data_IF_443578321374
#
_entry.id   IF_443578321374
#
_cell.length_a   1.000
_cell.length_b   1.000
_cell.length_c   1.000
_cell.angle_alpha   90.00
_cell.angle_beta   90.00
_cell.angle_gamma   90.00
#
_symmetry.space_group_name_H-M   'P 1'
#
loop_
_entity.id
_entity.type
_entity.pdbx_description
1 polymer ?
#
# COMPACT_ATOMS: atom_id res chain seq x y z
N UNK A 1 -8.97 23.89 34.57
CA UNK A 1 -8.39 24.21 33.14
C UNK A 1 -10.18 23.55 32.66
N UNK A 2 -9.96 22.28 32.75
CA UNK A 2 -11.40 21.47 32.33
C UNK A 2 -12.93 22.03 32.56
N UNK A 3 -12.98 22.24 33.86
CA UNK A 3 -14.42 22.89 34.55
C UNK A 3 -14.20 24.09 33.73
N UNK A 4 -13.15 24.87 33.60
CA UNK A 4 -13.25 26.10 33.04
C UNK A 4 -14.00 26.46 31.92
N UNK A 5 -13.81 25.67 31.03
CA UNK A 5 -13.96 25.41 29.45
C UNK A 5 -15.32 24.81 30.06
N UNK A 6 -15.48 24.01 30.40
CA UNK A 6 -17.16 23.64 30.90
C UNK A 6 -17.69 24.66 31.08
N UNK A 7 -17.88 24.98 32.34
CA UNK A 7 -18.65 26.12 32.35
C UNK A 7 -18.69 27.06 31.31
N UNK A 8 -17.80 27.44 30.79
CA UNK A 8 -17.60 28.42 29.50
C UNK A 8 -18.72 27.92 28.24
N UNK A 9 -18.53 26.99 28.07
CA UNK A 9 -19.45 25.94 27.11
C UNK A 9 -21.15 25.98 27.11
N UNK A 10 -21.20 25.92 28.64
CA UNK A 10 -22.38 25.92 29.08
C UNK A 10 -23.20 27.05 28.98
N UNK A 11 -22.66 28.24 29.48
CA UNK A 11 -22.89 29.37 29.11
C UNK A 11 -23.02 29.95 27.74
N UNK A 12 -21.86 29.48 26.68
CA UNK A 12 -21.83 29.94 25.66
C UNK A 12 -21.03 28.50 24.44
N UNK A 13 -22.14 28.33 24.10
CA UNK A 13 -22.10 26.89 22.97
C UNK A 13 -20.79 27.15 21.79
N UNK A 14 -20.71 28.93 21.32
CA UNK A 14 -19.63 29.00 20.81
C UNK A 14 -18.12 28.81 21.54
N UNK A 15 -18.02 29.06 22.67
CA UNK A 15 -16.65 28.68 23.29
C UNK A 15 -16.49 27.00 23.39
N UNK A 16 -15.99 26.74 22.29
CA UNK A 16 -16.28 25.09 22.33
C UNK A 16 -14.96 24.71 22.26
N UNK A 17 -13.73 25.43 22.58
CA UNK A 17 -12.27 25.07 22.04
C UNK A 17 -11.97 23.41 22.89
N UNK A 18 -12.82 23.00 23.43
CA UNK A 18 -12.28 22.03 24.14
C UNK A 18 -13.49 20.54 23.85
N UNK A 19 -14.48 21.16 24.03
CA UNK A 19 -15.57 20.59 23.87
C UNK A 19 -15.59 19.78 22.23
N UNK A 20 -15.31 20.58 21.13
CA UNK A 20 -15.08 20.57 20.28
C UNK A 20 -14.52 18.92 19.85
N UNK A 21 -12.54 19.11 20.10
CA UNK A 21 -12.04 18.04 19.55
C UNK A 21 -12.18 16.71 20.48
N UNK A 22 -12.97 16.83 21.49
CA UNK A 22 -13.28 15.57 22.86
C UNK A 22 -14.71 15.11 21.97
N UNK A 23 -15.77 15.79 21.73
CA UNK A 23 -16.65 15.48 20.47
C UNK A 23 -16.24 14.67 19.71
N UNK A 24 -15.19 14.93 19.24
CA UNK A 24 -14.75 14.17 18.08
C UNK A 24 -14.34 13.07 18.19
N UNK A 25 -13.56 13.14 19.03
CA UNK A 25 -12.36 12.11 19.56
C UNK A 25 -13.55 10.71 20.11
N UNK A 26 -14.23 11.36 21.20
CA UNK A 26 -15.25 10.41 21.59
C UNK A 26 -16.00 9.72 20.51
N UNK A 27 -16.37 9.82 19.33
CA UNK A 27 -17.27 9.82 18.07
C UNK A 27 -16.34 8.79 17.53
N UNK A 28 -14.97 9.31 16.93
CA UNK A 28 -14.20 8.91 16.36
C UNK A 28 -13.65 7.16 17.36
N UNK A 29 -13.59 7.54 18.49
CA UNK A 29 -13.36 5.74 19.68
C UNK A 29 -14.60 5.32 19.63
N UNK A 30 -15.61 5.18 18.92
CA UNK A 30 -16.82 4.35 19.15
C UNK A 30 -18.05 4.75 19.95
N UNK A 31 -17.64 6.09 20.68
CA UNK A 31 -18.63 6.23 21.90
C UNK A 31 -19.93 6.44 21.20
N UNK A 32 -21.52 5.92 22.35
CA UNK A 32 -22.73 5.78 21.52
C UNK A 32 -23.54 7.09 21.69
N UNK A 33 -24.38 7.34 20.84
CA UNK A 33 -24.77 8.95 21.13
C UNK A 33 -25.87 8.82 22.56
N UNK A 34 -26.04 8.04 23.02
CA UNK A 34 -26.45 7.89 24.29
C UNK A 34 -25.37 8.88 25.01
N UNK A 35 -24.98 8.20 25.18
CA UNK A 35 -23.14 8.61 25.94
C UNK A 35 -22.44 9.87 25.87
N UNK A 36 -22.59 10.28 24.13
CA UNK A 36 -22.40 11.48 23.78
C UNK A 36 -23.53 12.77 24.23
N UNK A 37 -24.91 12.25 24.00
CA UNK A 37 -25.51 12.81 24.88
C UNK A 37 -25.42 13.84 25.97
N UNK A 38 -24.62 12.42 27.27
CA UNK A 38 -24.64 12.61 28.59
C UNK A 38 -24.02 14.13 28.64
N UNK A 39 -22.31 13.42 27.96
CA UNK A 39 -21.52 14.26 28.12
C UNK A 39 -21.68 16.04 27.28
N UNK A 40 -22.25 15.83 26.38
CA UNK A 40 -22.88 17.26 25.87
C UNK A 40 -23.71 18.14 26.39
N UNK A 41 -24.70 17.52 27.46
CA UNK A 41 -25.50 17.97 28.46
C UNK A 41 -24.62 18.48 29.99
N UNK A 42 -23.43 17.71 30.00
CA UNK A 42 -22.43 18.30 30.96
C UNK A 42 -21.56 19.29 30.42
N UNK A 43 -21.45 19.56 29.12
CA UNK A 43 -21.25 20.50 29.22
C UNK A 43 -19.37 19.94 28.60
N UNK A 44 -18.97 18.88 28.17
CA UNK A 44 -17.64 17.96 27.98
C UNK A 44 -17.53 18.23 26.68
N UNK A 45 -18.53 17.72 26.14
CA UNK A 45 -18.51 17.63 24.90
C UNK A 45 -19.76 18.86 23.95
N UNK A 46 -18.86 18.52 22.55
CA UNK A 46 -20.54 19.00 21.56
C UNK A 46 -20.89 17.84 21.57
N UNK A 47 -22.50 18.20 20.86
CA UNK A 47 -23.67 16.89 20.58
C UNK A 47 -23.18 16.43 19.19
N UNK A 48 -24.17 15.01 18.93
CA UNK A 48 -23.56 14.07 17.91
C UNK A 48 -23.87 14.56 16.24
N UNK A 49 -25.15 15.65 16.65
CA UNK A 49 -25.35 16.60 15.49
C UNK A 49 -24.36 17.22 14.86
N UNK A 50 -23.52 17.76 16.08
CA UNK A 50 -22.36 18.96 16.10
C UNK A 50 -21.33 17.95 15.36
N UNK A 51 -20.81 16.97 16.06
CA UNK A 51 -19.54 16.35 15.62
C UNK A 51 -19.89 15.85 14.15
N UNK A 52 -21.13 15.27 13.61
CA UNK A 52 -21.60 15.32 12.37
C UNK A 52 -21.03 16.22 10.83
N UNK A 53 -21.58 17.48 11.45
CA UNK A 53 -21.44 18.55 10.71
C UNK A 53 -19.77 18.98 10.95
N UNK A 54 -19.36 18.68 11.88
CA UNK A 54 -17.87 18.67 11.87
C UNK A 54 -17.26 18.14 10.95
N UNK A 55 -17.48 16.70 10.94
CA UNK A 55 -17.27 15.53 10.01
C UNK A 55 -17.41 16.25 8.78
N UNK A 56 -18.53 16.39 8.61
CA UNK A 56 -18.87 16.87 6.76
C UNK A 56 -17.98 18.02 6.54
N UNK A 57 -17.58 19.02 7.40
CA UNK A 57 -17.01 20.31 7.06
C UNK A 57 -15.29 19.70 6.73
N UNK A 58 -14.96 19.42 7.82
CA UNK A 58 -13.48 18.56 7.84
C UNK A 58 -13.57 17.36 6.09
N UNK A 59 -13.99 17.24 5.88
CA UNK A 59 -14.20 16.27 4.62
C UNK A 59 -14.68 17.10 3.26
N UNK A 60 -15.67 18.24 3.05
CA UNK A 60 -14.85 19.46 2.33
C UNK A 60 -13.79 20.12 2.56
N UNK A 61 -13.32 20.22 3.66
CA UNK A 61 -12.58 21.23 3.48
C UNK A 61 -11.37 20.22 3.00
N UNK A 62 -11.23 19.14 3.39
CA UNK A 62 -9.72 18.59 2.90
C UNK A 62 -9.96 18.00 1.28
N UNK A 63 -10.89 17.91 1.31
CA UNK A 63 -11.13 17.77 -0.71
C UNK A 63 -10.83 18.96 -1.31
N UNK A 64 -11.07 20.30 -0.81
CA UNK A 64 -10.96 21.43 -1.58
C UNK A 64 -9.35 21.65 -0.97
N UNK A 65 -8.90 21.20 -0.10
CA UNK A 65 -7.12 21.31 -0.13
C UNK A 65 -6.57 20.17 -1.42
N UNK A 66 -7.05 19.55 -1.37
CA UNK A 66 -6.44 17.93 -2.13
C UNK A 66 -6.99 18.82 -3.81
N UNK A 67 -8.06 19.69 -3.90
CA UNK A 67 -8.12 20.10 -5.30
C UNK A 67 -7.50 21.45 -5.35
N UNK A 68 -7.11 22.27 -4.55
CA UNK A 68 -5.82 23.19 -4.49
C UNK A 68 -4.77 23.05 -4.71
N UNK A 69 -4.19 21.60 -4.54
CA UNK A 69 -2.64 20.68 -4.74
C UNK A 69 -2.88 20.64 -6.09
N UNK A 70 -4.34 20.10 -6.46
CA UNK A 70 -4.51 19.74 -8.11
C UNK A 70 -4.47 20.61 -9.10
N UNK A 71 -4.86 21.79 -8.67
CA UNK A 71 -4.63 22.80 -9.70
C UNK A 71 -3.64 23.83 -9.19
N UNK A 72 -3.03 23.68 -8.21
CA UNK A 72 -1.83 24.63 -8.09
C UNK A 72 -0.28 24.04 -9.25
N UNK A 73 0.53 24.82 -9.24
CA UNK A 73 2.04 25.10 -9.48
C UNK A 73 2.72 23.83 -8.92
N UNK A 74 2.27 23.01 -8.14
CA UNK A 74 3.40 22.11 -7.20
C UNK A 74 2.50 20.68 -7.92
N UNK A 75 3.45 19.83 -8.34
CA UNK A 75 3.83 18.64 -8.69
C UNK A 75 3.16 17.55 -8.08
N UNK A 76 2.02 16.68 -8.79
CA UNK A 76 1.77 15.84 -7.61
C UNK A 76 0.80 15.01 -8.46
N UNK A 77 0.83 13.57 -8.14
CA UNK A 77 0.17 12.45 -8.37
C UNK A 77 -1.24 12.37 -7.51
N UNK A 78 -2.20 11.07 -8.35
CA UNK A 78 -3.21 10.56 -7.93
C UNK A 78 -3.34 9.09 -7.86
N UNK A 79 -3.71 8.55 -6.74
CA UNK A 79 -3.21 7.24 -6.42
C UNK A 79 -4.74 7.03 -6.13
N UNK A 80 -5.46 5.47 -6.58
CA UNK A 80 -6.53 5.26 -6.46
C UNK A 80 -6.65 4.02 -6.04
N UNK A 81 -7.48 3.58 -5.56
CA UNK A 81 -7.56 2.13 -5.43
C UNK A 81 -8.97 1.31 -4.22
N UNK A 82 -9.08 0.59 -5.04
CA UNK A 82 -10.97 -0.01 -4.73
C UNK A 82 -10.81 -0.41 -3.24
N UNK A 83 -12.27 0.30 -2.54
CA UNK A 83 -12.63 0.04 -0.92
C UNK A 83 -14.22 -0.59 -1.75
N UNK A 84 -13.69 -1.89 -0.78
CA UNK A 84 -15.29 -2.90 -0.41
C UNK A 84 -16.09 -2.90 1.24
N UNK A 85 -16.99 -2.08 1.12
CA UNK A 85 -17.53 -2.15 2.32
C UNK A 85 -18.48 -2.89 2.26
N UNK A 86 -18.32 -3.91 3.35
CA UNK A 86 -19.82 -4.87 3.57
C UNK A 86 -20.84 -4.33 4.15
N UNK A 87 -21.91 -4.27 4.38
CA UNK A 87 -22.83 -3.76 5.09
C UNK A 87 -23.94 -5.23 5.46
N UNK A 88 -23.18 -5.19 6.82
CA UNK A 88 -23.76 -6.54 7.68
C UNK A 88 -25.18 -5.89 8.20
N UNK A 89 -26.28 -6.98 7.78
CA UNK A 89 -27.49 -6.77 8.38
C UNK A 89 -27.89 -7.67 9.65
N UNK A 90 -28.58 -7.12 10.42
CA UNK A 90 -29.02 -8.23 11.43
C UNK A 90 -29.64 -9.44 11.50
N UNK A 91 -30.50 -9.01 10.58
CA UNK A 91 -31.60 -10.30 9.97
C UNK A 91 -31.53 -10.28 9.05
N UNK A 92 -31.16 -11.42 7.75
CA UNK A 92 -31.21 -11.39 6.70
C UNK A 92 -33.27 -11.45 6.31
N UNK A 93 -33.30 -10.86 5.28
CA UNK A 93 -34.97 -11.15 5.15
C UNK A 93 -34.72 -10.70 2.67
N UNK A 94 -35.65 -11.39 2.57
CA UNK A 94 -36.15 -10.60 1.25
C UNK A 94 -35.56 -9.31 0.57
N UNK A 95 -36.30 -8.18 1.43
CA UNK A 95 -36.07 -7.00 1.29
C UNK A 95 -34.50 -6.04 1.86
N UNK A 96 -34.04 -6.77 2.97
CA UNK A 96 -33.03 -6.73 3.83
C UNK A 96 -32.08 -7.48 3.53
N UNK A 97 -30.52 -7.82 2.81
CA UNK A 97 -29.47 -8.62 2.87
C UNK A 97 -28.73 -7.96 3.03
N UNK A 98 -27.39 -8.38 2.90
CA UNK A 98 -26.29 -8.00 2.75
C UNK A 98 -25.96 -7.34 1.73
N UNK A 99 -25.32 -6.32 1.51
CA UNK A 99 -24.52 -5.66 0.51
C UNK A 99 -23.48 -5.23 0.31
N UNK A 100 -22.63 -5.32 -0.85
CA UNK A 100 -21.44 -4.65 -0.47
C UNK A 100 -21.52 -3.30 -1.42
N UNK A 101 -20.78 -2.74 -0.91
CA UNK A 101 -20.72 -1.28 -1.32
C UNK A 101 -19.15 -1.59 -2.03
N UNK A 102 -19.57 -1.19 -3.30
CA UNK A 102 -17.77 -1.24 -3.86
C UNK A 102 -17.85 0.45 -4.55
N UNK A 103 -16.81 1.19 -4.01
CA UNK A 103 -16.03 2.03 -4.16
C UNK A 103 -14.66 2.31 -3.94
N UNK A 104 -14.34 3.13 -4.83
CA UNK A 104 -12.87 3.91 -5.34
C UNK A 104 -12.73 4.79 -4.15
N UNK A 105 -11.39 4.38 -3.10
CA UNK A 105 -11.00 5.91 -2.49
C UNK A 105 -9.96 6.30 -3.14
N UNK A 106 -9.48 7.64 -3.06
CA UNK A 106 -8.44 8.76 -3.94
C UNK A 106 -7.87 9.63 -2.94
N UNK A 107 -6.98 9.49 -3.10
CA UNK A 107 -5.63 10.95 -2.72
C UNK A 107 -5.11 11.32 -3.82
N UNK A 108 -4.52 12.28 -3.25
CA UNK A 108 -3.80 13.12 -4.36
C UNK A 108 -2.58 13.94 -3.62
N UNK A 109 -1.32 13.51 -4.08
CA UNK A 109 0.08 13.30 -3.25
C UNK A 109 0.89 14.23 -3.91
N UNK A 110 1.60 15.06 -3.37
CA UNK A 110 2.53 15.62 -3.57
C UNK A 110 3.33 15.18 -4.07
N UNK A 111 4.24 16.08 -4.95
CA UNK A 111 6.15 15.43 -5.05
C UNK A 111 6.80 16.57 -5.42
N UNK A 112 7.73 16.41 -4.33
CA UNK A 112 8.60 17.50 -3.82
C UNK A 112 9.24 18.46 -4.66
N UNK A 113 9.95 17.41 -5.54
CA UNK A 113 10.67 17.87 -6.46
C UNK A 113 10.86 18.02 -7.67
N UNK A 114 11.33 18.12 -8.63
CA UNK A 114 10.85 17.94 -10.11
C UNK A 114 10.52 19.27 -11.02
N UNK A 115 10.82 19.78 -11.95
CA UNK A 115 10.03 20.54 -13.07
C UNK A 115 8.74 20.84 -13.39
N UNK A 116 7.77 21.25 -12.97
CA UNK A 116 6.14 20.62 -12.70
C UNK A 116 6.12 21.15 -14.66
N UNK A 117 6.62 22.23 -14.87
CA UNK A 117 6.48 22.54 -16.61
C UNK A 117 6.76 21.26 -17.63
N UNK A 118 8.24 20.69 -17.44
CA UNK A 118 8.55 19.95 -18.06
C UNK A 118 7.87 18.14 -17.90
N UNK A 119 7.69 18.23 -16.88
CA UNK A 119 6.42 16.99 -16.26
C UNK A 119 5.55 16.62 -16.73
N UNK A 120 4.74 17.91 -16.65
CA UNK A 120 3.39 17.73 -17.40
C UNK A 120 3.19 18.72 -18.97
N UNK A 121 4.61 18.62 -19.87
CA UNK A 121 4.42 18.57 -20.66
C UNK A 121 3.70 17.35 -21.95
N UNK A 122 2.70 17.57 -22.32
CA UNK A 122 1.86 16.56 -22.77
C UNK A 122 2.68 16.39 -24.62
N UNK A 123 3.20 17.29 -25.03
CA UNK A 123 3.40 17.33 -26.01
C UNK A 123 4.78 16.46 -26.26
N UNK A 124 5.80 16.67 -25.22
CA UNK A 124 6.78 16.06 -24.89
C UNK A 124 6.43 14.73 -24.57
N UNK A 125 5.44 14.15 -24.11
CA UNK A 125 5.06 12.89 -23.62
C UNK A 125 4.83 11.67 -24.65
N UNK A 126 3.54 12.57 -25.85
CA UNK A 126 3.38 12.01 -26.41
C UNK A 126 4.20 12.02 -27.98
N UNK A 127 5.42 12.45 -27.77
CA UNK A 127 6.15 12.44 -28.68
C UNK A 127 6.71 11.13 -28.13
N UNK A 128 6.91 10.40 -26.96
CA UNK A 128 7.57 9.34 -27.26
C UNK A 128 7.07 7.99 -27.14
N UNK A 129 6.21 8.21 -27.65
CA UNK A 129 5.28 7.14 -27.76
C UNK A 129 5.78 6.36 -29.26
N UNK A 130 5.33 5.28 -29.70
CA UNK A 130 5.72 4.31 -30.34
C UNK A 130 7.68 3.44 -30.48
N UNK A 131 8.15 4.50 -29.55
CA UNK A 131 9.01 3.76 -29.51
C UNK A 131 9.83 2.66 -28.94
N UNK A 132 8.72 2.40 -28.21
CA UNK A 132 8.41 0.57 -27.75
C UNK A 132 8.47 -0.19 -28.65
N UNK A 133 8.47 0.06 -30.10
CA UNK A 133 8.97 -0.58 -31.10
C UNK A 133 10.67 -1.11 -31.61
N UNK A 134 11.27 -0.53 -30.90
CA UNK A 134 12.79 -1.03 -30.57
C UNK A 134 13.42 -1.64 -29.20
N UNK A 135 12.42 -1.84 -28.68
CA UNK A 135 12.57 -2.79 -27.48
C UNK A 135 12.98 -4.13 -27.97
N UNK A 136 14.31 -4.86 -27.11
CA UNK A 136 14.81 -6.04 -27.30
C UNK A 136 15.09 -6.89 -26.52
N UNK A 137 15.01 -8.22 -26.50
CA UNK A 137 15.15 -8.66 -25.00
C UNK A 137 16.21 -8.72 -23.88
N UNK A 138 17.56 -7.86 -24.50
CA UNK A 138 18.72 -7.46 -23.73
C UNK A 138 18.10 -6.23 -23.34
N UNK A 139 16.98 -5.33 -23.33
CA UNK A 139 16.46 -4.46 -21.96
C UNK A 139 16.13 -4.74 -21.26
N UNK A 140 15.79 -5.56 -20.95
CA UNK A 140 14.59 -6.49 -19.53
C UNK A 140 16.03 -7.19 -19.09
N UNK A 141 17.20 -8.02 -19.83
CA UNK A 141 17.90 -8.86 -19.23
C UNK A 141 19.05 -8.22 -17.63
N UNK A 142 19.15 -9.09 -17.00
CA UNK A 142 20.11 -8.49 -16.20
C UNK A 142 21.74 -7.95 -16.78
N UNK A 143 22.00 -7.00 -16.29
CA UNK A 143 23.55 -6.88 -16.39
C UNK A 143 24.98 -7.22 -15.81
N UNK A 144 26.17 -7.30 -16.23
CA UNK A 144 27.21 -7.91 -14.94
C UNK A 144 27.16 -7.04 -13.57
N UNK A 145 26.74 -5.99 -14.32
CA UNK A 145 27.02 -4.50 -13.16
C UNK A 145 25.65 -4.98 -11.77
N UNK A 146 24.14 -5.13 -12.40
CA UNK A 146 23.58 -5.45 -11.65
C UNK A 146 23.72 -6.89 -10.17
N UNK A 147 24.32 -7.77 -11.22
CA UNK A 147 24.45 -9.06 -10.22
C UNK A 147 25.74 -8.72 -9.48
N UNK A 148 26.55 -7.77 -10.00
CA UNK A 148 27.22 -7.42 -8.55
C UNK A 148 26.98 -6.29 -7.37
N UNK A 149 26.24 -5.41 -8.10
CA UNK A 149 25.29 -4.45 -6.58
C UNK A 149 24.18 -5.36 -6.38
N UNK A 150 23.62 -6.32 -6.98
CA UNK A 150 22.75 -7.45 -6.14
C UNK A 150 23.79 -8.36 -4.97
N UNK A 151 24.95 -8.70 -5.28
CA UNK A 151 25.94 -9.77 -4.27
C UNK A 151 26.52 -8.80 -3.33
N UNK A 152 26.62 -7.38 -3.38
CA UNK A 152 27.26 -6.58 -2.32
C UNK A 152 25.76 -6.26 -1.78
N UNK A 153 24.51 -6.20 -2.50
CA UNK A 153 23.23 -6.03 -1.31
C UNK A 153 23.29 -7.10 -0.53
N UNK A 154 23.38 -8.41 -1.08
CA UNK A 154 23.60 -9.68 -0.09
C UNK A 154 24.04 -9.90 0.61
N UNK A 155 25.38 -9.32 0.56
CA UNK A 155 26.26 -9.12 1.95
C UNK A 155 26.34 -8.14 2.92
N UNK A 156 25.90 -7.21 2.41
CA UNK A 156 25.25 -6.07 3.27
C UNK A 156 24.18 -6.58 4.26
N UNK A 157 23.41 -7.16 3.79
CA UNK A 157 21.63 -7.70 4.41
C UNK A 157 21.99 -8.92 5.16
N UNK A 158 22.80 -9.71 5.07
CA UNK A 158 23.69 -10.45 5.75
C UNK A 158 24.19 -10.64 7.07
N UNK A 159 25.11 -9.02 6.56
CA UNK A 159 25.70 -8.79 7.62
C UNK A 159 25.13 -7.76 8.83
N UNK A 160 24.05 -7.09 8.21
CA UNK A 160 23.29 -6.71 9.08
C UNK A 160 22.10 -7.56 9.48
N UNK A 161 22.21 -8.62 9.18
CA UNK A 161 21.19 -9.57 10.25
C UNK A 161 21.94 -10.14 11.10
N UNK A 162 22.90 -10.59 10.89
CA UNK A 162 24.16 -11.36 11.89
C UNK A 162 24.44 -10.30 13.09
N UNK A 163 25.13 -8.85 12.73
CA UNK A 163 25.14 -7.96 13.50
C UNK A 163 23.57 -7.74 14.47
N UNK A 164 22.49 -7.36 13.71
CA UNK A 164 21.48 -7.29 14.51
C UNK A 164 20.79 -8.45 15.61
N UNK A 165 21.12 -9.95 15.17
CA UNK A 165 20.33 -10.61 15.68
C UNK A 165 20.78 -11.98 15.92
N UNK A 166 22.24 -12.30 16.13
CA UNK A 166 23.43 -12.85 16.32
C UNK A 166 22.76 -12.87 17.96
N UNK A 167 23.06 -14.09 18.33
CA UNK A 167 22.39 -14.03 20.62
C UNK A 167 23.93 -13.64 20.65
N UNK A 168 23.29 -12.70 21.80
CA UNK A 168 24.54 -11.87 22.77
C UNK A 168 25.18 -10.80 22.10
N UNK A 169 24.86 -10.53 20.59
CA UNK A 169 25.16 -10.00 19.53
C UNK A 169 24.99 -8.06 20.52
N UNK A 170 24.31 -7.89 20.72
CA UNK A 170 23.59 -6.90 21.40
C UNK A 170 25.02 -6.23 22.47
N UNK A 171 25.99 -7.00 22.87
CA UNK A 171 27.56 -6.63 23.47
C UNK A 171 28.29 -6.85 23.16
N UNK A 172 28.55 -7.32 21.51
CA UNK A 172 29.13 -7.12 21.22
C UNK A 172 30.63 -5.88 21.17
N UNK A 173 31.32 -5.51 21.48
CA UNK A 173 32.49 -4.30 20.81
C UNK A 173 32.91 -4.07 19.45
N UNK A 174 32.24 -2.90 19.41
CA UNK A 174 32.33 -1.93 18.05
C UNK A 174 30.83 -2.13 17.10
N UNK A 175 29.99 -3.03 17.82
CA UNK A 175 28.53 -3.21 17.09
C UNK A 175 28.16 -2.28 16.51
N UNK A 176 28.53 -0.97 16.78
CA UNK A 176 27.56 0.33 16.47
C UNK A 176 28.73 0.83 15.25
N UNK A 177 30.03 0.55 15.05
CA UNK A 177 30.83 0.64 13.94
C UNK A 177 30.96 -0.19 13.06
N UNK A 178 30.45 -1.69 13.50
CA UNK A 178 30.01 -2.46 12.36
C UNK A 178 28.34 -2.01 11.42
N UNK A 179 27.46 -1.87 12.37
CA UNK A 179 26.64 -0.87 11.37
C UNK A 179 26.24 0.03 10.63
N UNK A 180 27.42 0.92 11.28
CA UNK A 180 27.94 1.96 10.41
C UNK A 180 28.52 1.94 9.19
N UNK A 181 29.86 0.54 9.33
CA UNK A 181 30.50 0.34 8.38
C UNK A 181 29.11 -0.20 6.84
N UNK A 182 28.35 -1.36 7.65
CA UNK A 182 27.89 -1.77 7.07
C UNK A 182 26.79 -0.90 6.09
N UNK A 183 26.43 0.05 6.97
CA UNK A 183 25.41 1.02 6.41
C UNK A 183 26.46 2.08 5.17
N UNK A 184 27.39 2.35 5.09
CA UNK A 184 28.26 2.79 4.08
C UNK A 184 28.54 1.99 2.87
N UNK A 185 28.78 0.78 3.40
CA UNK A 185 28.74 0.01 1.98
C UNK A 185 27.55 -0.91 1.22
N UNK A 186 26.61 -0.49 2.17
CA UNK A 186 25.09 -0.77 1.12
C UNK A 186 24.84 -0.09 0.03
N UNK A 187 24.88 -0.52 -1.27
CA UNK A 187 24.95 0.23 -2.53
C UNK A 187 23.78 0.99 -2.50
N UNK A 188 23.60 2.28 -2.86
CA UNK A 188 22.64 3.25 -2.78
C UNK A 188 22.06 3.65 -4.55
N UNK A 189 20.68 3.63 -5.06
CA UNK A 189 20.45 4.02 -5.75
C UNK A 189 19.18 5.42 -5.48
N UNK A 190 20.06 6.73 -6.16
CA UNK A 190 18.60 7.30 -6.24
C UNK A 190 18.55 8.18 -4.77
N UNK A 191 19.17 7.90 -3.41
CA UNK A 191 18.64 8.08 -2.45
C UNK A 191 17.33 9.44 -2.24
N UNK A 192 16.51 9.29 -1.37
CA UNK A 192 15.24 10.38 -1.44
C UNK A 192 15.90 10.73 -0.21
N UNK A 193 16.02 12.29 0.08
CA UNK A 193 16.01 12.93 1.12
C UNK A 193 14.55 12.44 2.07
N UNK A 194 14.79 12.90 3.54
CA UNK A 194 14.30 13.03 4.43
C UNK A 194 13.14 14.17 4.76
N UNK A 195 11.67 13.88 3.80
CA UNK A 195 10.82 15.43 4.19
C UNK A 195 9.56 14.78 4.36
N UNK A 196 8.18 15.38 5.27
CA UNK A 196 7.27 15.23 5.21
C UNK A 196 6.65 15.21 3.80
N UNK A 197 6.01 14.18 3.05
CA UNK A 197 5.24 13.87 2.29
C UNK A 197 3.64 14.32 2.51
N UNK A 198 3.03 15.80 1.50
CA UNK A 198 1.90 16.06 1.81
C UNK A 198 0.75 14.93 0.61
N UNK A 199 -0.06 14.22 1.67
CA UNK A 199 -0.81 13.40 1.05
C UNK A 199 -2.15 14.35 1.38
N UNK A 200 -3.09 13.87 0.60
CA UNK A 200 -4.69 15.27 1.06
C UNK A 200 -5.94 13.86 0.44
N UNK A 201 -6.55 13.84 1.07
CA UNK A 201 -7.57 12.72 1.01
C UNK A 201 -8.26 13.32 -0.28
N UNK A 202 -8.85 12.87 -1.93
CA UNK A 202 -9.49 13.46 -2.53
C UNK A 202 -10.93 12.85 -2.37
N UNK A 203 -11.19 11.99 -1.07
CA UNK A 203 -12.71 11.14 -1.16
C UNK A 203 -13.08 9.83 -1.50
N UNK A 204 -13.78 9.45 -1.84
CA UNK A 204 -14.54 8.02 -2.22
C UNK A 204 -15.44 8.26 -2.70
N UNK A 205 -14.89 7.92 -4.26
CA UNK A 205 -15.91 7.48 -5.32
C UNK A 205 -17.05 6.23 -5.30
N UNK A 206 -18.51 6.66 -5.51
CA UNK A 206 -19.33 5.22 -5.50
C UNK A 206 -19.19 4.96 -7.04
N UNK A 207 -17.78 4.53 -7.45
CA UNK A 207 -17.68 3.73 -8.75
C UNK A 207 -16.66 2.54 -8.36
N UNK A 208 -16.54 1.57 -9.23
CA UNK A 208 -16.04 0.22 -9.33
C UNK A 208 -15.06 -0.15 -10.25
N UNK A 209 -13.92 0.46 -9.90
CA UNK A 209 -13.03 0.38 -10.52
C UNK A 209 -12.08 -0.93 -11.69
N UNK A 210 -12.76 -1.88 -11.17
CA UNK A 210 -12.22 -3.24 -11.37
C UNK A 210 -12.43 -3.42 -12.74
N UNK A 211 -13.38 -2.67 -13.75
CA UNK A 211 -13.32 -2.82 -14.95
C UNK A 211 -12.68 -1.56 -15.60
N UNK A 212 -12.91 -1.73 -17.19
CA UNK A 212 -12.27 -0.69 -18.50
C UNK A 212 -13.20 0.41 -18.50
N UNK A 213 -14.61 0.16 -18.07
CA UNK A 213 -15.64 1.33 -17.67
C UNK A 213 -15.32 2.15 -16.67
N UNK A 214 -15.28 1.02 -15.72
CA UNK A 214 -15.33 2.18 -14.39
C UNK A 214 -13.92 2.93 -13.72
N UNK A 215 -13.14 2.30 -14.73
CA UNK A 215 -11.64 3.22 -14.79
C UNK A 215 -11.77 4.65 -15.15
N UNK A 216 -12.83 5.26 -16.48
CA UNK A 216 -13.19 5.91 -17.54
C UNK A 216 -13.83 6.78 -16.42
N UNK A 217 -14.58 6.42 -15.48
CA UNK A 217 -15.77 6.68 -14.53
C UNK A 217 -14.92 7.17 -13.66
N UNK A 218 -14.18 6.47 -13.12
CA UNK A 218 -13.27 6.88 -11.86
C UNK A 218 -12.52 8.94 -12.41
N UNK A 219 -12.11 8.66 -13.56
CA UNK A 219 -11.36 9.42 -14.14
C UNK A 219 -12.05 10.71 -14.35
N UNK A 220 -13.32 10.43 -15.16
CA UNK A 220 -14.72 11.16 -15.09
C UNK A 220 -14.91 12.17 -14.08
N UNK A 221 -15.13 11.35 -12.55
CA UNK A 221 -15.45 12.03 -11.63
C UNK A 221 -14.30 12.24 -10.79
N UNK A 222 -12.82 12.26 -11.12
CA UNK A 222 -11.77 12.71 -10.57
C UNK A 222 -11.93 14.51 -11.81
N UNK A 223 -12.08 14.56 -12.40
CA UNK A 223 -11.84 15.61 -13.31
C UNK A 223 -13.23 16.84 -12.67
N UNK A 224 -14.38 16.21 -13.12
CA UNK A 224 -15.33 17.22 -12.73
C UNK A 224 -15.18 17.41 -10.93
N UNK A 225 -15.01 16.56 -10.23
CA UNK A 225 -14.74 17.03 -8.54
C UNK A 225 -13.56 17.87 -8.39
N UNK A 226 -12.50 18.05 -9.26
CA UNK A 226 -11.49 18.87 -9.25
C UNK A 226 -11.79 20.29 -9.81
N UNK A 227 -12.84 20.40 -10.49
CA UNK A 227 -13.80 21.76 -10.95
C UNK A 227 -13.22 22.11 -12.35
N UNK A 228 -12.27 21.52 -13.24
CA UNK A 228 -11.49 21.10 -14.14
C UNK A 228 -12.18 21.41 -15.36
N UNK A 229 -11.69 22.11 -16.36
CA UNK A 229 -12.64 21.82 -17.53
C UNK A 229 -11.91 20.32 -18.18
N UNK A 230 -12.16 19.87 -19.33
CA UNK A 230 -11.51 19.23 -20.34
C UNK A 230 -10.14 19.30 -20.79
N UNK A 231 -10.78 20.22 -21.56
CA UNK A 231 -9.61 21.32 -21.95
C UNK A 231 -8.54 21.33 -20.93
N UNK A 232 -8.47 21.86 -19.85
CA UNK A 232 -7.59 21.73 -18.47
C UNK A 232 -7.07 20.42 -18.16
N UNK A 233 -7.95 19.93 -17.94
CA UNK A 233 -7.21 18.62 -17.81
C UNK A 233 -6.16 18.02 -18.34
N UNK A 234 -6.71 17.78 -19.95
CA UNK A 234 -5.88 16.88 -20.89
C UNK A 234 -4.80 18.19 -21.50
N UNK A 235 -4.60 19.39 -20.95
CA UNK A 235 -3.13 20.21 -21.61
C UNK A 235 -2.13 19.87 -20.73
N UNK A 236 -2.12 19.28 -19.70
CA UNK A 236 -1.14 18.55 -18.99
C UNK A 236 -1.24 17.19 -18.22
N UNK A 237 0.31 16.48 -18.41
CA UNK A 237 0.44 15.10 -17.98
C UNK A 237 -0.41 14.57 -16.97
N UNK A 238 -1.10 13.88 -16.24
CA UNK A 238 -1.52 13.30 -15.07
C UNK A 238 -1.26 12.39 -14.80
N UNK A 239 -0.04 12.50 -13.57
CA UNK A 239 0.60 11.16 -12.86
C UNK A 239 -0.28 10.26 -12.49
N UNK A 240 -0.53 9.27 -12.70
CA UNK A 240 -1.65 8.18 -11.90
C UNK A 240 -0.74 6.96 -11.28
N UNK A 241 -1.60 6.19 -9.85
CA UNK A 241 -0.70 4.64 -9.37
C UNK A 241 -2.01 4.50 -9.25
N UNK A 242 -1.89 2.99 -9.20
CA UNK A 242 -2.74 1.82 -8.68
C UNK A 242 -2.30 0.45 -9.20
N UNK A 243 -2.72 -0.50 -8.42
CA UNK A 243 -2.55 -1.80 -8.61
C UNK A 243 -2.55 -2.38 -9.90
N UNK A 244 -1.63 -3.82 -10.37
CA UNK A 244 -1.70 -3.95 -11.55
C UNK A 244 -3.43 -4.55 -12.26
N UNK A 245 -4.23 -4.03 -11.40
CA UNK A 245 -5.44 -4.48 -12.33
C UNK A 245 -5.51 -3.58 -12.78
N UNK A 246 -5.56 -2.16 -12.31
CA UNK A 246 -6.05 -0.81 -12.29
C UNK A 246 -5.15 -0.24 -13.37
N UNK A 247 -3.68 -0.41 -13.59
CA UNK A 247 -3.14 -0.03 -14.37
C UNK A 247 -3.50 -0.84 -15.49
N UNK A 248 -3.10 -2.22 -15.95
CA UNK A 248 -3.73 -3.16 -17.05
C UNK A 248 -5.17 -2.29 -17.72
N UNK A 249 -6.18 -2.18 -16.57
CA UNK A 249 -7.29 -1.29 -17.32
C UNK A 249 -7.37 -0.06 -18.13
N UNK A 250 -6.53 0.43 -17.48
CA UNK A 250 -6.48 1.68 -17.88
C UNK A 250 -5.28 1.71 -19.24
N UNK A 251 -4.62 0.71 -19.45
CA UNK A 251 -4.12 0.83 -20.82
C UNK A 251 -5.10 0.27 -21.57
N UNK A 252 -5.45 -1.01 -21.15
CA UNK A 252 -7.18 -1.54 -22.22
C UNK A 252 -7.73 -0.48 -22.59
N UNK A 253 -8.63 0.64 -21.90
CA UNK A 253 -9.28 1.39 -21.71
C UNK A 253 -8.45 2.57 -22.84
N UNK A 254 -6.98 2.81 -22.86
CA UNK A 254 -6.77 3.43 -23.81
C UNK A 254 -6.73 3.05 -24.91
N UNK A 255 -6.26 1.86 -25.34
CA UNK A 255 -6.13 0.79 -26.35
C UNK A 255 -7.90 0.96 -27.34
N UNK A 256 -8.55 1.12 -26.45
CA UNK A 256 -10.28 0.67 -27.41
C UNK A 256 -10.27 1.80 -27.57
N UNK A 257 -9.73 3.10 -27.08
CA UNK A 257 -10.37 4.71 -27.40
C UNK A 257 -9.20 5.16 -28.28
N UNK A 258 -8.86 4.54 -28.80
CA UNK A 258 -7.53 5.00 -29.58
C UNK A 258 -8.11 6.35 -30.60
N UNK A 259 -9.51 6.16 -31.33
CA UNK A 259 -9.63 6.61 -32.29
C UNK A 259 -10.73 7.28 -31.74
N UNK A 260 -10.95 7.99 -30.55
CA UNK A 260 -11.75 9.05 -29.74
C UNK A 260 -11.14 10.07 -29.93
N UNK A 261 -11.97 11.25 -29.88
CA UNK A 261 -11.93 12.74 -30.41
C UNK A 261 -10.66 13.48 -29.72
N UNK A 262 -10.64 13.55 -28.49
CA UNK A 262 -10.11 14.55 -27.32
C UNK A 262 -8.91 13.72 -26.91
N UNK A 263 -7.94 13.84 -26.34
CA UNK A 263 -6.75 13.45 -25.44
C UNK A 263 -7.12 12.98 -24.20
N UNK A 264 -8.09 13.63 -23.88
CA UNK A 264 -9.21 13.29 -22.66
C UNK A 264 -10.02 12.19 -22.97
N UNK A 265 -11.02 11.84 -23.87
CA UNK A 265 -11.52 10.86 -24.33
C UNK A 265 -10.37 9.29 -24.48
N UNK A 266 -9.58 9.62 -25.36
CA UNK A 266 -8.86 8.89 -25.85
C UNK A 266 -7.28 8.69 -24.41
N UNK A 267 -7.40 9.18 -22.95
CA UNK A 267 -6.97 9.12 -21.83
C UNK A 267 -5.64 8.85 -22.21
N UNK A 268 -4.97 9.89 -22.84
CA UNK A 268 -3.58 10.09 -23.10
C UNK A 268 -2.41 10.79 -22.54
N UNK A 269 -3.07 11.82 -22.02
CA UNK A 269 -2.40 12.81 -21.01
C UNK A 269 -1.66 12.07 -19.82
N UNK A 270 -2.62 10.80 -19.67
CA UNK A 270 -2.78 10.06 -18.16
C UNK A 270 -1.45 8.96 -18.32
N UNK A 271 -0.53 9.08 -16.89
CA UNK A 271 0.50 8.29 -17.06
C UNK A 271 0.24 7.61 -15.49
N UNK A 272 0.22 6.30 -15.93
CA UNK A 272 0.10 5.42 -14.78
C UNK A 272 1.30 4.88 -14.68
N UNK A 273 1.48 4.24 -12.92
CA UNK A 273 2.70 3.40 -12.88
C UNK A 273 1.99 2.52 -11.61
N UNK A 274 2.18 1.59 -12.00
CA UNK A 274 1.50 0.38 -10.70
C UNK A 274 2.66 0.29 -9.63
N UNK A 275 2.08 0.60 -8.02
CA UNK A 275 1.71 0.44 -7.18
C UNK A 275 2.93 -0.26 -6.50
N UNK A 276 3.94 -0.17 -5.80
CA UNK A 276 5.35 -0.72 -5.34
C UNK A 276 4.77 -1.91 -3.95
N UNK A 277 3.73 -1.74 -2.92
CA UNK A 277 3.54 -2.48 -1.90
C UNK A 277 2.95 -3.53 -2.58
N UNK A 278 1.96 -3.63 -4.23
CA UNK A 278 1.13 -4.46 -4.63
C UNK A 278 2.10 -5.65 -5.13
N UNK A 279 3.90 -5.01 -5.70
CA UNK A 279 4.70 -5.74 -5.91
C UNK A 279 5.37 -6.56 -4.73
N UNK A 280 5.28 -6.03 -3.50
CA UNK A 280 6.30 -6.57 -2.16
C UNK A 280 5.04 -7.72 -1.95
N UNK A 281 4.06 -7.58 -2.03
CA UNK A 281 2.70 -8.54 -1.58
C UNK A 281 3.11 -9.59 -2.51
N UNK A 282 2.70 -9.66 -3.92
CA UNK A 282 2.56 -10.80 -5.29
C UNK A 282 3.96 -11.66 -4.70
N UNK A 283 5.59 -10.46 -4.41
CA UNK A 283 6.81 -10.97 -4.22
C UNK A 283 6.75 -12.27 -2.32
N UNK A 284 6.00 -11.68 -1.71
CA UNK A 284 5.55 -12.23 -0.64
C UNK A 284 4.78 -14.00 -0.59
N UNK A 285 3.82 -13.66 -1.35
CA UNK A 285 2.96 -15.00 -2.01
C UNK A 285 3.59 -15.91 -2.23
N UNK A 286 4.71 -15.34 -3.90
CA UNK A 286 5.67 -15.37 -4.55
C UNK A 286 6.81 -16.91 -3.69
N UNK A 287 7.25 -16.47 -3.02
CA UNK A 287 7.94 -17.02 -1.80
C UNK A 287 7.29 -17.95 -1.03
N UNK A 288 5.83 -17.82 -0.04
CA UNK A 288 5.22 -18.32 0.34
C UNK A 288 4.41 -19.88 -0.51
N UNK A 289 4.35 -19.76 -1.96
CA UNK A 289 3.96 -20.69 -2.26
C UNK A 289 5.13 -21.70 -3.41
N UNK A 290 6.77 -20.86 -3.48
CA UNK A 290 7.32 -21.65 -3.54
C UNK A 290 8.07 -22.44 -2.64
N UNK A 291 8.16 -21.87 -1.30
CA UNK A 291 8.97 -22.86 -0.58
C UNK A 291 7.82 -23.02 0.96
N UNK A 292 6.70 -23.44 0.40
CA UNK A 292 5.59 -23.80 0.93
C UNK A 292 5.88 -25.19 1.57
N UNK A 293 6.00 -26.21 0.49
CA UNK A 293 6.19 -27.26 1.25
C UNK A 293 5.58 -28.08 2.13
N UNK A 294 6.16 -29.20 2.94
CA UNK A 294 4.75 -30.10 3.60
C UNK A 294 5.59 -30.37 4.81
N UNK A 295 5.04 -29.88 5.80
CA UNK A 295 5.56 -29.69 7.33
C UNK A 295 6.72 -30.85 8.14
N UNK A 296 5.70 -32.28 7.87
CA UNK A 296 6.22 -33.65 8.25
C UNK A 296 7.17 -33.48 7.50
N UNK A 297 7.21 -34.02 6.11
CA UNK A 297 8.60 -34.66 5.33
C UNK A 297 9.52 -33.36 5.38
N UNK A 298 9.67 -32.40 5.57
CA UNK A 298 10.26 -30.98 5.13
C UNK A 298 10.70 -30.21 6.33
N UNK A 299 11.22 -30.57 7.20
CA UNK A 299 11.74 -29.39 8.88
C UNK A 299 11.87 -28.29 8.13
N UNK A 300 12.32 -28.23 7.02
CA UNK A 300 13.05 -26.54 6.60
C UNK A 300 11.89 -25.57 5.58
N UNK A 301 10.50 -26.46 5.81
CA UNK A 301 9.54 -25.93 5.25
C UNK A 301 8.46 -25.09 5.83
N UNK A 302 8.23 -23.71 5.01
CA UNK A 302 7.55 -21.88 5.43
C UNK A 302 6.60 -22.99 6.68
N UNK A 303 5.68 -24.07 6.35
CA UNK A 303 4.69 -24.66 7.31
C UNK A 303 5.47 -25.15 9.02
N UNK A 304 6.46 -25.92 8.56
CA UNK A 304 6.92 -25.96 10.14
C UNK A 304 7.22 -24.89 10.48
N UNK A 305 8.30 -24.35 9.96
CA UNK A 305 8.38 -22.63 11.02
C UNK A 305 7.14 -22.18 11.32
N UNK A 306 6.00 -21.73 10.55
CA UNK A 306 4.77 -21.69 10.79
C UNK A 306 4.36 -21.94 11.93
N UNK A 307 3.84 -23.50 12.48
CA UNK A 307 3.91 -24.41 13.34
C UNK A 307 4.80 -24.05 14.26
N UNK A 308 5.81 -24.02 14.62
CA UNK A 308 7.14 -23.83 15.15
C UNK A 308 6.71 -22.33 16.11
N UNK A 309 6.38 -21.50 15.11
CA UNK A 309 5.86 -20.01 15.72
C UNK A 309 4.57 -19.84 15.93
N UNK A 310 3.61 -21.01 15.96
CA UNK A 310 2.53 -20.94 16.39
C UNK A 310 1.19 -19.82 15.92
N UNK A 311 1.53 -19.26 14.24
CA UNK A 311 1.31 -18.43 13.48
C UNK A 311 -0.05 -19.25 12.68
N UNK A 312 -1.14 -18.19 13.35
CA UNK A 312 -2.50 -18.50 11.58
C UNK A 312 -2.57 -17.64 11.05
N UNK A 313 -2.74 -18.20 9.68
CA UNK A 313 -3.10 -17.40 8.42
C UNK A 313 -3.38 -18.61 7.16
N UNK A 314 -4.10 -18.18 6.79
CA UNK A 314 -4.27 -19.08 5.01
C UNK A 314 -3.27 -19.09 4.11
N UNK A 315 -2.92 -20.48 3.72
CA UNK A 315 -1.69 -20.39 3.19
C UNK A 315 -1.97 -20.23 1.46
N UNK A 316 -2.68 -19.73 1.06
CA UNK A 316 -3.39 -19.46 -0.47
C UNK A 316 -3.48 -18.22 -0.57
N UNK A 317 -4.03 -17.65 0.67
CA UNK A 317 -3.86 -15.77 0.54
C UNK A 317 -3.91 -15.32 1.70
N UNK A 318 -2.56 -15.72 1.50
CA UNK A 318 -1.45 -15.23 2.75
C UNK A 318 -1.86 -13.73 3.12
N UNK A 319 -1.98 -13.89 4.58
CA UNK A 319 -1.75 -12.22 5.14
C UNK A 319 -0.72 -11.60 5.09
N UNK A 320 -0.60 -10.55 4.58
CA UNK A 320 0.74 -9.73 3.93
C UNK A 320 1.83 -9.47 5.18
N UNK A 321 1.29 -8.95 6.11
CA UNK A 321 2.05 -8.88 7.61
C UNK A 321 2.32 -9.94 8.27
N UNK A 322 1.81 -10.72 8.53
CA UNK A 322 2.25 -11.99 9.15
C UNK A 322 3.25 -13.31 7.85
N UNK A 323 2.63 -13.28 6.74
CA UNK A 323 3.67 -14.02 5.73
C UNK A 323 5.10 -13.25 5.76
N UNK A 324 5.19 -11.82 5.54
CA UNK A 324 6.44 -11.39 5.14
C UNK A 324 7.24 -11.64 6.79
N UNK A 325 7.02 -11.38 7.75
CA UNK A 325 7.42 -11.34 9.28
C UNK A 325 7.62 -12.93 9.32
N UNK A 326 7.29 -14.07 8.57
CA UNK A 326 7.45 -15.65 8.90
C UNK A 326 9.00 -15.83 7.73
N UNK A 327 8.69 -15.43 6.53
CA UNK A 327 8.94 -15.41 5.96
C UNK A 327 10.97 -14.96 6.48
N UNK A 328 11.22 -13.28 6.97
CA UNK A 328 12.08 -12.96 7.61
C UNK A 328 12.74 -13.86 8.73
N UNK A 329 11.55 -14.16 9.79
CA UNK A 329 12.14 -14.87 10.78
C UNK A 329 12.88 -16.14 10.19
N UNK A 330 12.13 -16.89 9.24
CA UNK A 330 12.94 -17.97 8.41
C UNK A 330 13.95 -17.93 8.19
N UNK A 331 14.71 -16.70 7.47
CA UNK A 331 15.70 -16.22 6.84
C UNK A 331 16.08 -16.04 8.15
N UNK A 332 15.78 -15.28 9.30
CA UNK A 332 17.25 -14.95 9.96
C UNK A 332 17.40 -16.46 10.60
N UNK A 333 16.80 -16.62 11.08
CA UNK A 333 17.37 -18.64 11.87
C UNK A 333 18.27 -18.59 10.78
N UNK A 334 18.20 -19.57 9.54
CA UNK A 334 18.72 -19.76 8.50
C UNK A 334 20.17 -19.24 8.32
N UNK A 335 20.19 -17.97 8.23
CA UNK A 335 21.57 -17.12 8.24
C UNK A 335 22.05 -17.56 9.58
N UNK A 336 21.56 -17.49 10.98
CA UNK A 336 22.43 -17.67 11.95
C UNK A 336 22.82 -19.03 12.26
N UNK A 337 21.79 -20.69 11.85
CA UNK A 337 22.54 -21.37 11.81
C UNK A 337 23.61 -21.85 10.70
N UNK A 338 23.63 -21.09 9.57
CA UNK A 338 24.65 -21.52 8.47
C UNK A 338 26.33 -20.72 9.34
N UNK A 339 27.69 -22.02 9.00
CA UNK A 339 28.70 -21.02 9.26
C UNK A 339 29.62 -20.80 8.36
N UNK A 340 29.38 -20.28 6.97
CA UNK A 340 29.66 -20.19 6.00
C UNK A 340 28.96 -19.57 4.92
N UNK A 341 28.12 -18.17 5.64
CA UNK A 341 26.71 -17.72 4.67
C UNK A 341 27.05 -17.43 3.47
N UNK A 342 28.42 -16.74 3.17
CA UNK A 342 28.05 -16.17 1.93
C UNK A 342 28.80 -17.27 0.59
N UNK A 343 29.94 -18.16 1.12
CA UNK A 343 30.73 -18.58 -0.32
C UNK A 343 29.75 -19.97 -0.35
N UNK A 344 28.93 -20.80 0.42
CA UNK A 344 28.19 -21.85 0.14
C UNK A 344 27.06 -21.81 0.06
N UNK A 345 26.33 -20.71 0.14
CA UNK A 345 24.01 -20.94 0.82
C UNK A 345 22.73 -19.43 -0.21
N UNK A 346 23.67 -19.08 -0.99
CA UNK A 346 22.96 -18.32 -1.62
C UNK A 346 22.89 -17.95 -3.38
N UNK A 347 23.99 -19.01 -3.46
CA UNK A 347 23.68 -19.67 -5.30
C UNK A 347 23.24 -20.60 -5.72
N UNK A 348 22.54 -20.42 -6.96
CA UNK A 348 22.46 -21.81 -7.66
C UNK A 348 22.48 -22.87 -7.74
N UNK A 349 24.07 -22.91 -7.93
CA UNK A 349 24.69 -23.97 -8.48
C UNK A 349 25.40 -24.66 -6.95
N UNK A 350 25.26 -23.78 -5.38
CA UNK A 350 25.48 -25.00 -4.74
C UNK A 350 24.43 -25.66 -4.04
N UNK A 351 23.01 -24.58 -4.17
CA UNK A 351 21.68 -25.73 -4.13
C UNK A 351 21.75 -27.21 -4.60
N UNK A 352 22.10 -26.76 -6.34
CA UNK A 352 22.28 -28.33 -6.89
C UNK A 352 23.55 -29.30 -6.72
N UNK A 353 24.54 -28.68 -6.38
CA UNK A 353 25.25 -29.40 -5.65
C UNK A 353 24.70 -30.38 -4.32
N UNK A 354 24.01 -29.55 -3.26
CA UNK A 354 23.53 -30.18 -2.39
C UNK A 354 22.37 -31.33 -2.60
N UNK A 355 21.44 -31.21 -3.72
CA UNK A 355 20.35 -31.94 -4.46
C UNK A 355 21.18 -33.17 -5.04
N UNK A 356 22.23 -32.48 -5.71
CA UNK A 356 23.30 -34.01 -6.20
C UNK A 356 23.44 -34.78 -5.00
N UNK A 357 24.01 -33.94 -4.13
CA UNK A 357 24.22 -34.71 -2.69
C UNK A 357 23.47 -35.38 -2.18
N UNK A 358 22.08 -35.60 -2.54
CA UNK A 358 20.87 -35.75 -2.07
C UNK A 358 20.44 -35.32 -0.56
N UNK A 359 21.17 -33.80 -0.45
CA UNK A 359 20.69 -33.70 0.92
C UNK A 359 19.59 -31.93 0.14
N UNK A 360 18.12 -32.65 0.49
CA UNK A 360 17.36 -32.01 -0.30
C UNK A 360 17.02 -30.49 1.10
N UNK A 361 17.21 -30.84 1.92
CA UNK A 361 16.76 -30.23 2.92
C UNK A 361 17.79 -28.78 2.76
N UNK A 362 19.11 -29.34 2.77
CA UNK A 362 20.19 -27.97 2.88
C UNK A 362 20.09 -27.54 0.91
N UNK A 363 19.49 -28.39 0.13
CA UNK A 363 18.81 -27.70 -1.13
C UNK A 363 17.70 -26.34 -1.29
N UNK A 364 16.99 -27.25 -0.18
CA UNK A 364 16.11 -26.20 -0.09
C UNK A 364 15.95 -25.05 1.07
N UNK A 365 17.14 -24.99 2.17
CA UNK A 365 17.69 -23.74 2.49
C UNK A 365 18.18 -22.62 2.08
N UNK A 366 19.12 -23.50 0.99
CA UNK A 366 20.11 -22.30 0.26
C UNK A 366 18.56 -21.62 -1.26
N UNK A 367 18.17 -22.38 -1.70
CA UNK A 367 16.90 -21.73 -2.44
C UNK A 367 15.61 -20.38 -1.59
N UNK A 368 15.88 -21.30 -0.61
CA UNK A 368 14.72 -20.36 0.34
C UNK A 368 15.97 -18.64 0.79
N UNK A 369 17.06 -18.82 1.21
CA UNK A 369 17.96 -17.84 1.58
C UNK A 369 17.90 -17.31 0.03
N UNK A 370 18.54 -17.65 -1.19
CA UNK A 370 18.46 -16.67 -2.59
C UNK A 370 17.13 -16.02 -2.83
N UNK A 371 15.91 -16.73 -2.47
CA UNK A 371 15.02 -16.08 -3.11
C UNK A 371 14.50 -15.23 -2.19
N UNK A 372 14.61 -15.40 -0.75
CA UNK A 372 14.28 -14.51 0.10
C UNK A 372 14.97 -12.79 0.25
N UNK A 373 16.47 -13.05 -0.31
CA UNK A 373 17.19 -12.22 -0.55
C UNK A 373 16.83 -11.36 -2.11
N UNK A 374 16.72 -12.40 -2.77
CA UNK A 374 16.73 -11.58 -4.51
C UNK A 374 15.33 -11.02 -5.00
N UNK A 375 14.88 -9.67 -3.99
CA UNK A 375 13.89 -9.42 -4.42
C UNK A 375 14.23 -8.31 -5.39
N UNK A 376 15.13 -7.98 -6.16
CA UNK A 376 15.52 -7.24 -6.76
C UNK A 376 15.13 -7.37 -8.36
N UNK A 377 14.58 -8.51 -8.61
CA UNK A 377 14.51 -8.63 -9.93
C UNK A 377 13.09 -9.73 -10.29
N UNK A 378 12.33 -8.83 -9.65
CA UNK A 378 10.86 -9.12 -9.85
C UNK A 378 10.41 -10.29 -11.13
N UNK A 379 10.66 -9.35 -12.16
CA UNK A 379 10.64 -9.75 -13.52
C UNK A 379 10.77 -11.64 -13.79
N UNK A 380 11.67 -12.02 -13.72
CA UNK A 380 12.12 -13.51 -14.51
C UNK A 380 11.81 -14.29 -12.74
N UNK A 381 11.63 -13.57 -11.91
CA UNK A 381 11.57 -14.28 -10.59
C UNK A 381 9.93 -14.88 -10.91
N UNK A 382 9.14 -13.75 -10.82
CA UNK A 382 7.71 -13.89 -10.82
C UNK A 382 7.01 -14.93 -12.23
N UNK A 383 7.93 -14.53 -13.19
CA UNK A 383 7.39 -15.55 -14.28
C UNK A 383 7.89 -17.21 -14.12
N UNK A 384 8.70 -17.20 -13.42
CA UNK A 384 9.58 -18.74 -12.79
C UNK A 384 8.43 -19.46 -11.92
N UNK A 385 8.17 -18.72 -10.75
CA UNK A 385 6.61 -18.83 -9.98
C UNK A 385 4.75 -18.54 -10.41
N UNK A 386 4.88 -18.45 -11.64
CA UNK A 386 3.74 -18.46 -11.82
C UNK A 386 2.97 -17.68 -12.22
N UNK A 387 3.30 -16.34 -11.30
CA UNK A 387 2.83 -14.93 -10.98
C UNK A 387 3.05 -13.89 -12.35
N UNK A 388 2.30 -14.45 -13.27
CA UNK A 388 2.23 -13.98 -14.51
C UNK A 388 2.35 -12.86 -15.30
N UNK A 389 1.51 -12.10 -14.04
CA UNK A 389 0.42 -10.42 -14.18
C UNK A 389 2.07 -9.63 -13.70
N UNK A 390 2.46 -9.87 -12.46
CA UNK A 390 3.65 -8.79 -12.48
C UNK A 390 4.93 -9.01 -12.70
N UNK A 391 5.11 -10.41 -13.25
CA UNK A 391 6.14 -10.54 -14.31
C UNK A 391 6.31 -9.33 -15.43
N UNK A 392 4.75 -9.51 -16.05
CA UNK A 392 4.78 -8.83 -17.09
C UNK A 392 4.68 -7.04 -16.69
N UNK A 393 4.53 -6.99 -15.57
CA UNK A 393 4.25 -5.43 -14.86
C UNK A 393 5.70 -4.72 -15.21
N UNK A 394 6.51 -5.79 -14.13
CA UNK A 394 8.17 -5.75 -14.55
C UNK A 394 8.68 -5.08 -15.57
N UNK A 395 8.22 -6.09 -16.46
CA UNK A 395 8.58 -5.72 -17.81
C UNK A 395 8.37 -4.72 -18.61
N UNK A 396 7.24 -4.47 -18.35
CA UNK A 396 6.28 -2.84 -18.93
C UNK A 396 7.09 -1.50 -18.47
N UNK A 397 7.10 -1.48 -16.89
CA UNK A 397 8.02 -0.60 -15.99
C UNK A 397 9.63 -0.81 -16.78
N UNK A 398 10.41 -1.74 -16.82
CA UNK A 398 11.72 -1.16 -17.18
C UNK A 398 11.32 -0.61 -18.52
N UNK A 399 10.24 -1.13 -19.69
CA UNK A 399 10.34 -1.24 -21.36
C UNK A 399 10.29 0.37 -21.34
N UNK A 400 8.94 0.92 -20.55
CA UNK A 400 8.13 2.29 -20.16
C UNK A 400 9.21 2.96 -19.74
N UNK A 401 9.99 3.15 -19.14
CA UNK A 401 11.41 3.94 -18.47
C UNK A 401 12.25 3.77 -20.09
N UNK A 402 12.62 3.37 -20.57
CA UNK A 402 13.85 2.83 -21.54
C UNK A 402 13.19 3.81 -22.77
N UNK A 403 12.11 3.54 -22.97
CA UNK A 403 11.76 3.95 -24.20
C UNK A 403 10.27 5.08 -23.91
N UNK A 404 9.63 5.15 -23.93
CA UNK A 404 8.73 6.02 -23.41
C UNK A 404 8.52 7.24 -22.26
N UNK A 405 9.55 7.34 -21.52
CA UNK A 405 9.37 8.21 -20.63
C UNK A 405 10.42 9.53 -20.78
N UNK A 406 10.29 10.81 -20.62
CA UNK A 406 11.32 11.72 -20.86
C UNK A 406 12.28 11.51 -19.57
N UNK A 407 13.54 12.00 -18.77
CA UNK A 407 14.02 11.82 -17.71
C UNK A 407 13.36 12.43 -16.23
N UNK A 408 12.38 13.91 -16.63
CA UNK A 408 11.97 14.46 -15.66
C UNK A 408 10.55 13.67 -15.42
N UNK A 409 10.05 13.28 -16.49
CA UNK A 409 8.83 12.69 -16.24
C UNK A 409 9.25 11.07 -15.47
N UNK A 410 10.12 10.70 -15.56
CA UNK A 410 10.59 9.40 -15.24
C UNK A 410 11.36 9.71 -13.78
N UNK A 411 11.78 10.64 -12.97
CA UNK A 411 12.00 11.10 -11.86
C UNK A 411 10.88 11.36 -11.55
N UNK A 412 10.20 11.99 -11.89
CA UNK A 412 8.77 11.85 -11.24
C UNK A 412 8.05 10.68 -10.39
N UNK A 413 8.25 9.70 -11.31
CA UNK A 413 7.13 8.69 -11.44
C UNK A 413 8.28 7.86 -10.60
N UNK A 414 9.19 7.94 -10.07
CA UNK A 414 9.97 7.02 -9.65
C UNK A 414 10.00 7.55 -7.89
N UNK A 415 9.74 8.34 -7.64
CA UNK A 415 9.20 9.53 -6.03
C UNK A 415 8.10 9.44 -5.99
N UNK A 416 7.00 9.08 -6.45
CA UNK A 416 5.49 8.69 -6.37
C UNK A 416 5.44 7.43 -5.93
N UNK A 417 6.46 7.20 -6.03
CA UNK A 417 6.28 5.28 -5.37
C UNK A 417 6.38 5.62 -3.98
N UNK A 418 6.60 6.50 -3.34
CA UNK A 418 7.03 6.82 -1.85
C UNK A 418 6.53 7.67 -1.04
N UNK A 419 5.86 7.26 -0.04
CA UNK A 419 5.65 9.04 0.94
C UNK A 419 5.95 8.28 2.32
N UNK A 420 6.59 9.56 2.76
CA UNK A 420 6.94 9.75 4.28
C UNK A 420 6.46 10.42 4.80
N UNK A 421 5.43 9.80 6.20
CA UNK A 421 4.49 10.79 7.11
C UNK A 421 4.99 11.86 8.30
N UNK A 422 6.06 11.19 8.24
CA UNK A 422 7.30 11.63 9.55
C UNK A 422 8.37 12.84 9.23
N UNK A 423 8.76 12.51 7.92
CA UNK A 423 9.81 13.53 7.08
C UNK A 423 10.90 12.44 8.26
N UNK A 424 11.10 11.66 8.23
CA UNK A 424 12.54 11.13 8.69
C UNK A 424 13.20 9.80 8.22
N UNK A 425 14.43 9.92 8.04
CA UNK A 425 15.29 9.35 7.36
C UNK A 425 15.12 8.04 7.51
N UNK A 426 14.92 6.95 6.63
CA UNK A 426 14.42 5.95 6.53
C UNK A 426 13.11 5.16 7.30
N UNK A 427 12.38 6.30 6.86
CA UNK A 427 10.41 5.88 6.96
C UNK A 427 9.59 6.16 5.62
N UNK A 428 10.31 6.08 4.87
CA UNK A 428 9.57 6.09 3.35
C UNK A 428 8.60 4.62 3.25
N UNK A 429 8.01 4.81 2.70
CA UNK A 429 7.04 3.36 2.61
C UNK A 429 6.28 3.91 1.55
N UNK A 430 5.86 2.34 0.69
CA UNK A 430 4.94 2.42 -0.61
C UNK A 430 3.73 3.81 -0.24
N UNK A 431 3.52 4.12 -1.53
CA UNK A 431 2.18 5.35 -1.88
C UNK A 431 0.85 4.43 -1.19
N UNK A 432 0.69 3.36 -1.99
CA UNK A 432 -0.37 2.70 -2.05
C UNK A 432 -0.56 1.71 -0.11
N UNK A 433 0.81 1.73 -0.04
CA UNK A 433 0.03 0.92 1.45
C UNK A 433 0.12 2.11 2.37
N UNK A 434 0.49 3.07 1.82
CA UNK A 434 -0.61 4.00 2.75
C UNK A 434 -1.74 4.71 2.34
N UNK A 435 -2.09 4.68 1.37
CA UNK A 435 -3.43 4.74 0.45
C UNK A 435 -4.56 3.26 1.36
N UNK A 436 -3.87 2.16 1.58
CA UNK A 436 -4.89 0.53 1.98
C UNK A 436 -4.52 1.17 3.59
N UNK A 437 -3.81 1.81 4.47
CA UNK A 437 -3.74 2.22 6.14
C UNK A 437 -5.40 3.17 6.01
N UNK A 438 -5.32 4.45 4.55
CA UNK A 438 -6.42 4.68 4.83
C UNK A 438 -7.53 4.32 4.78
N UNK A 439 -7.61 3.37 3.57
CA UNK A 439 -8.88 2.27 3.53
C UNK A 439 -9.30 1.50 4.88
N UNK A 440 -8.33 0.89 5.57
CA UNK A 440 -8.54 -0.18 6.45
C UNK A 440 -9.14 1.34 7.69
N UNK A 441 -8.84 2.40 8.18
CA UNK A 441 -9.67 3.18 8.95
C UNK A 441 -11.12 3.43 8.47
N UNK A 442 -11.06 3.07 7.17
CA UNK A 442 -12.95 3.50 6.45
C UNK A 442 -13.08 2.40 6.96
N UNK A 443 -12.86 1.22 6.73
CA UNK A 443 -13.28 0.09 6.66
C UNK A 443 -14.26 -0.21 8.28
N UNK A 444 -13.00 0.10 8.87
CA UNK A 444 -13.13 -0.51 10.26
C UNK A 444 -13.95 0.39 11.12
N UNK A 445 -14.46 2.06 10.72
CA UNK A 445 -15.01 2.75 11.42
C UNK A 445 -16.73 2.32 11.06
N UNK A 446 -17.38 1.85 9.38
CA UNK A 446 -18.35 1.87 9.32
C UNK A 446 -18.39 0.19 9.68
N UNK A 447 -17.86 -0.79 10.24
CA UNK A 447 -18.21 -1.37 10.80
C UNK A 447 -18.81 -1.42 12.28
N UNK A 448 -17.97 -0.11 12.99
CA UNK A 448 -18.44 0.32 14.41
C UNK A 448 -19.81 0.89 14.10
N UNK A 449 -19.51 1.90 13.58
CA UNK A 449 -21.14 2.44 13.43
C UNK A 449 -22.42 1.76 12.66
N UNK A 450 -22.46 0.62 11.88
CA UNK A 450 -23.53 -0.44 11.34
C UNK A 450 -23.51 -1.19 12.90
N UNK A 451 -22.86 -1.53 13.64
CA UNK A 451 -22.63 -2.32 14.83
C UNK A 451 -23.81 -1.47 15.63
N UNK A 452 -23.56 0.20 15.62
CA UNK A 452 -23.91 0.31 16.89
C UNK A 452 -25.37 1.25 16.55
N UNK A 453 -25.49 1.20 15.68
CA UNK A 453 -27.01 1.40 15.07
C UNK A 453 -28.14 0.42 14.90
N UNK A 454 -27.43 -0.80 14.90
CA UNK A 454 -28.20 -1.83 15.45
C UNK A 454 -28.62 -1.85 16.82
N UNK A 455 -28.24 -1.43 17.47
CA UNK A 455 -28.60 -1.83 18.49
C UNK A 455 -29.21 -0.74 19.72
N UNK A 456 -29.56 0.83 18.85
CA UNK A 456 -30.44 1.30 19.20
C UNK A 456 -31.96 1.41 18.89
N UNK A 457 -32.13 0.69 17.53
CA UNK A 457 -33.80 0.13 17.39
C UNK A 457 -34.16 -1.14 18.02
N UNK A 458 -35.37 -0.95 18.61
CA UNK A 458 -35.77 -2.30 19.44
C UNK A 458 -35.63 -2.33 20.85
N UNK A 459 -36.49 -1.79 21.80
CA UNK A 459 -37.44 -2.04 22.86
C UNK A 459 -39.07 -1.38 22.98
N UNK A 460 -39.92 -1.43 23.12
CA UNK A 460 -39.93 -2.94 23.82
C UNK A 460 -40.96 -4.07 23.41
N UNK A 461 -40.57 -5.78 24.09
CA UNK A 461 -41.90 -6.29 24.86
C UNK A 461 -41.34 -6.88 25.44
N UNK A 462 -41.78 -7.34 26.87
CA UNK A 462 -41.94 -8.11 27.59
C UNK A 462 -41.66 -9.25 27.56
N UNK A 463 -40.95 -10.64 27.76
CA UNK A 463 -41.77 -11.46 28.23
C UNK A 463 -40.18 -12.87 29.03
N UNK A 464 -40.33 -13.55 29.52
CA UNK A 464 -40.11 -13.87 30.78
C UNK A 464 -39.27 -15.21 30.19
N UNK A 465 -38.10 -15.68 30.51
CA UNK A 465 -37.55 -17.45 30.73
C UNK A 465 -37.30 -17.69 29.48
N UNK A 466 -35.54 -18.03 29.04
CA UNK A 466 -35.19 -19.32 29.26
C UNK A 466 -34.02 -19.55 28.95
N UNK A 467 -33.09 -19.53 30.06
CA UNK A 467 -31.25 -20.12 30.00
C UNK A 467 -31.22 -21.23 28.71
N UNK A 468 -30.90 -20.90 27.79
CA UNK A 468 -29.98 -22.24 27.23
C UNK A 468 -28.71 -21.41 26.16
N UNK A 469 -27.53 -21.80 26.89
CA UNK A 469 -26.35 -21.98 26.04
C UNK A 469 -26.27 -22.65 24.76
N UNK A 470 -25.90 -22.46 23.63
CA UNK A 470 -25.17 -23.09 22.71
C UNK A 470 -23.87 -22.48 22.26
N UNK A 471 -22.80 -22.69 22.04
CA UNK A 471 -21.49 -23.10 21.61
C UNK A 471 -21.91 -22.24 20.48
N UNK A 472 -20.97 -21.05 19.45
CA UNK A 472 -19.97 -21.42 18.42
C UNK A 472 -19.53 -20.32 18.36
#
# INVERSE_FOLDING_TARGET
MVAICMFAFVRNRATNILALPLGLFFKISGTSERVLGVLSNIGLSISSRTVERVKERISEDAVQLAIDLLTGPSLCFIIFDNINLYLRKWQERLTNRHSMIHATNVAVIAISQGDAAKVEDVQAHLAMRGRRINATFDDVRPTAEDGEVMRKSFECSIAEMIVRYAPGSTNWTGRAEMLEKIRADMPKDRPLEPEVTDARPFGVINVNEGSKKGIIQVVERIQEKSTMSEEQWESKVRLMQGDWLTASNMRKARAQRKDDVSIFERLENLEIVSALWHFALNATHMIVRTHFGNAITDPTSLPAHKGLLRRTWDALKPNYAAAKSLIRHSLIARILRSRKIQEEYTTSPKARAAQAASDDWLAHDIYFMRDALLFMYWAFAFRGASQHNYARECVEILLKWKYELGPELRAALERSWFVNRWGKPGRWIAADLYLEQCNFWVKVREHLLVTVRTRTEYIPARLRGDRKRCNY
#
